data_IF_178125194177
#
_entry.id   IF_178125194177
#
_cell.length_a   1.000
_cell.length_b   1.000
_cell.length_c   1.000
_cell.angle_alpha   90.00
_cell.angle_beta   90.00
_cell.angle_gamma   90.00
#
_symmetry.space_group_name_H-M   'P 1'
#
loop_
_entity.id
_entity.type
_entity.pdbx_description
1 polymer ?
#
# COMPACT_ATOMS: atom_id res chain seq x y z
N UNK A 1 -28.72 -30.80 -5.61
CA UNK A 1 -28.66 -29.30 -6.46
C UNK A 1 -27.60 -28.93 -5.72
N UNK A 2 -26.70 -28.61 -6.21
CA UNK A 2 -25.09 -28.29 -5.53
C UNK A 2 -25.45 -26.74 -5.78
N UNK A 3 -25.16 -25.76 -4.83
CA UNK A 3 -25.39 -24.57 -4.35
C UNK A 3 -23.76 -24.55 -4.18
N UNK A 4 -23.21 -23.98 -5.16
CA UNK A 4 -21.78 -23.35 -5.09
C UNK A 4 -21.98 -22.32 -4.47
N UNK A 5 -21.28 -22.54 -3.38
CA UNK A 5 -21.33 -21.27 -1.99
C UNK A 5 -19.77 -20.87 -2.73
N UNK A 6 -19.64 -19.53 -3.24
CA UNK A 6 -18.42 -19.35 -3.08
C UNK A 6 -17.34 -18.55 -1.77
N UNK A 7 -16.75 -19.27 -1.77
CA UNK A 7 -16.02 -18.73 -0.37
C UNK A 7 -15.87 -17.12 -0.72
N UNK A 8 -16.59 -16.57 0.26
CA UNK A 8 -16.53 -14.95 0.51
C UNK A 8 -15.10 -15.04 1.12
N UNK A 9 -14.45 -14.21 0.43
CA UNK A 9 -12.49 -14.02 0.41
C UNK A 9 -13.13 -13.63 2.09
N UNK A 10 -11.87 -15.43 3.13
CA UNK A 10 -11.78 -14.72 3.81
C UNK A 10 -10.31 -13.75 4.21
N UNK A 11 -10.63 -12.81 4.43
CA UNK A 11 -9.20 -12.02 4.69
C UNK A 11 -9.01 -12.88 5.60
N UNK A 12 -8.04 -13.69 5.48
CA UNK A 12 -7.24 -14.06 6.26
C UNK A 12 -6.45 -13.06 7.10
N UNK A 13 -6.89 -13.44 8.72
CA UNK A 13 -5.67 -12.34 9.72
C UNK A 13 -4.52 -11.73 9.25
N UNK A 14 -3.43 -13.36 8.67
CA UNK A 14 -2.62 -13.06 8.19
C UNK A 14 -1.84 -12.82 7.06
N UNK A 15 -3.14 -12.35 6.02
CA UNK A 15 -3.32 -11.23 4.75
C UNK A 15 -2.83 -10.06 5.46
N UNK A 16 -3.52 -9.74 6.55
CA UNK A 16 -3.66 -8.38 6.82
C UNK A 16 -1.80 -7.73 7.58
N UNK A 17 -1.75 -8.84 8.79
CA UNK A 17 -0.49 -8.72 9.26
C UNK A 17 0.92 -8.95 8.04
N UNK A 18 0.67 -9.61 7.07
CA UNK A 18 1.44 -9.87 6.04
C UNK A 18 1.74 -8.02 5.32
N UNK A 19 0.38 -7.38 5.11
CA UNK A 19 0.42 -6.34 4.36
C UNK A 19 0.75 -5.31 5.67
N UNK A 20 0.63 -5.16 6.78
CA UNK A 20 0.90 -4.36 7.97
C UNK A 20 2.77 -3.82 8.08
N UNK A 21 3.01 -5.14 8.16
CA UNK A 21 4.98 -5.55 8.05
C UNK A 21 5.50 -5.11 6.74
N UNK A 22 4.66 -5.47 5.34
CA UNK A 22 4.85 -4.32 4.46
C UNK A 22 4.93 -3.05 4.38
N UNK A 23 3.91 -2.45 4.86
CA UNK A 23 3.60 -1.08 4.75
C UNK A 23 4.88 -0.82 5.96
N UNK A 24 5.16 -1.02 6.63
CA UNK A 24 6.58 -0.51 7.75
C UNK A 24 7.82 -0.74 7.02
N UNK A 25 8.24 -1.84 6.50
CA UNK A 25 9.48 -2.16 5.59
C UNK A 25 9.16 -1.06 4.33
N UNK A 26 8.29 -0.92 3.72
CA UNK A 26 8.10 0.23 2.60
C UNK A 26 8.42 1.45 3.40
N UNK A 27 7.79 2.17 4.67
CA UNK A 27 8.19 3.09 5.41
C UNK A 27 9.27 3.68 5.77
N UNK A 28 9.85 2.73 5.89
CA UNK A 28 11.29 2.56 6.67
C UNK A 28 12.60 2.69 5.85
N UNK A 29 12.06 2.35 4.51
CA UNK A 29 12.82 2.21 3.20
C UNK A 29 13.74 3.75 2.99
N UNK A 30 15.07 4.11 2.59
CA UNK A 30 14.99 5.64 2.02
C UNK A 30 14.57 6.31 1.09
N UNK A 31 14.24 4.87 0.03
CA UNK A 31 13.18 5.09 -1.15
C UNK A 31 11.91 6.08 -1.11
N UNK A 32 11.25 4.99 -0.25
CA UNK A 32 9.99 5.33 0.64
C UNK A 32 10.24 7.14 1.10
N UNK A 33 11.07 7.15 1.94
CA UNK A 33 10.98 8.73 2.54
C UNK A 33 11.47 9.79 1.32
N UNK A 34 12.46 9.27 0.63
CA UNK A 34 12.52 10.72 -0.64
C UNK A 34 11.41 10.89 -1.37
N UNK A 35 10.83 9.93 -1.64
CA UNK A 35 9.45 10.30 -1.94
C UNK A 35 8.43 10.81 -1.37
N UNK A 36 7.99 10.53 -0.55
CA UNK A 36 7.27 11.40 0.73
C UNK A 36 7.66 12.71 0.70
N UNK A 37 8.95 12.98 0.98
CA UNK A 37 9.36 14.56 1.42
C UNK A 37 9.33 15.52 -0.06
N UNK A 38 9.39 14.85 -1.26
CA UNK A 38 8.91 15.44 -2.44
C UNK A 38 7.25 16.14 -2.55
N UNK A 39 6.51 14.79 -2.07
CA UNK A 39 5.43 14.73 -2.08
C UNK A 39 4.41 15.35 -1.10
N UNK A 40 5.64 15.38 -0.17
CA UNK A 40 4.85 15.91 1.73
C UNK A 40 4.52 18.01 0.98
N UNK A 41 4.83 18.19 0.23
CA UNK A 41 5.14 19.89 -0.34
C UNK A 41 3.35 19.83 -1.22
N UNK A 42 3.22 19.10 -1.81
CA UNK A 42 1.85 19.03 -2.87
C UNK A 42 0.27 18.80 -1.95
N UNK A 43 1.02 17.89 -0.37
CA UNK A 43 -0.30 16.94 0.12
C UNK A 43 -0.90 17.45 1.12
N UNK A 44 -0.46 18.78 1.44
CA UNK A 44 -0.62 19.71 2.58
C UNK A 44 -1.71 19.37 3.42
N UNK A 45 -3.11 19.13 3.11
CA UNK A 45 -4.31 19.53 2.97
C UNK A 45 -5.06 18.21 3.61
N UNK A 46 -3.82 17.20 2.99
CA UNK A 46 -4.88 15.56 3.75
C UNK A 46 -4.20 14.73 4.56
N UNK A 47 -4.94 14.53 5.84
CA UNK A 47 -4.36 13.35 6.85
C UNK A 47 -4.49 12.22 6.45
N UNK A 48 -3.44 11.75 4.85
CA UNK A 48 -2.82 10.78 4.47
C UNK A 48 -2.36 9.62 5.13
N UNK A 49 -3.67 8.85 5.67
CA UNK A 49 -2.96 7.80 6.58
C UNK A 49 -1.86 6.93 5.59
N UNK A 50 -0.86 6.07 6.23
CA UNK A 50 0.64 5.32 5.80
C UNK A 50 -0.19 4.36 4.70
N UNK A 51 -1.50 3.60 4.71
CA UNK A 51 -1.83 3.21 3.23
C UNK A 51 -1.37 3.48 2.11
N UNK A 52 -2.36 4.86 2.15
CA UNK A 52 -2.31 5.57 1.38
C UNK A 52 -1.14 6.07 0.41
N UNK A 53 0.38 6.28 1.33
CA UNK A 53 0.99 6.83 0.90
C UNK A 53 1.88 5.30 0.22
N UNK A 54 1.61 4.53 0.85
CA UNK A 54 2.48 3.48 0.33
C UNK A 54 1.68 2.39 -0.55
N UNK A 55 0.65 2.45 -1.15
CA UNK A 55 0.06 2.61 -2.35
C UNK A 55 -0.22 3.11 -2.92
N UNK A 56 -0.13 4.24 -3.11
CA UNK A 56 0.48 5.28 -4.12
C UNK A 56 2.23 5.15 -4.67
N UNK A 57 2.85 5.25 -3.60
CA UNK A 57 4.33 4.90 -4.10
C UNK A 57 4.98 4.10 -4.92
N UNK A 58 4.00 2.75 -4.33
CA UNK A 58 3.68 1.22 -5.15
C UNK A 58 3.42 1.13 -6.90
N UNK A 59 2.40 2.03 -6.56
CA UNK A 59 1.91 2.55 -7.50
C UNK A 59 2.46 3.58 -8.94
N UNK A 60 3.12 4.09 -8.23
CA UNK A 60 4.28 5.09 -9.51
C UNK A 60 5.41 4.55 -9.38
N UNK A 61 6.05 3.76 -8.32
CA UNK A 61 6.82 2.55 -8.88
C UNK A 61 7.09 1.69 -9.50
N UNK A 62 5.90 1.22 -10.24
CA UNK A 62 5.86 -0.08 -10.85
C UNK A 62 5.08 0.47 -12.00
N UNK A 63 4.41 1.85 -12.40
CA UNK A 63 4.19 2.53 -13.11
C UNK A 63 5.76 2.91 -14.16
N UNK A 64 6.99 2.77 -13.54
CA UNK A 64 7.89 3.99 -13.89
C UNK A 64 8.93 1.93 -14.09
N UNK A 65 8.40 1.03 -13.82
CA UNK A 65 8.83 -0.33 -14.33
C UNK A 65 8.54 -0.99 -15.56
N UNK A 66 7.39 -0.38 -15.61
CA UNK A 66 6.70 -1.48 -16.89
C UNK A 66 6.59 -0.62 -18.41
N UNK A 67 7.63 0.29 -18.29
CA UNK A 67 8.37 0.73 -19.64
C UNK A 67 9.52 0.45 -20.32
#
# INVERSE_FOLDING_TARGET
MESSATPASAQFPQDSQIWDSLKQAIATSSGFQRWQMEHRVIDQSQDYNLDNRVRRYLRETLETLAY
#
